data_IF_356906082608
#
_entry.id   IF_356906082608
#
_cell.length_a   1.000
_cell.length_b   1.000
_cell.length_c   1.000
_cell.angle_alpha   90.00
_cell.angle_beta   90.00
_cell.angle_gamma   90.00
#
_symmetry.space_group_name_H-M   'P 1'
#
loop_
_entity.id
_entity.type
_entity.pdbx_description
1 polymer ?
#
# COMPACT_ATOMS: atom_id res chain seq x y z
N UNK A 1 1.52 24.84 8.78
CA UNK A 1 1.91 25.93 9.81
C UNK A 1 1.18 24.71 11.29
N UNK A 2 -0.17 25.07 11.22
CA UNK A 2 -1.11 23.86 12.67
C UNK A 2 -0.73 22.80 12.82
N UNK A 3 -0.31 21.89 11.44
CA UNK A 3 -0.23 19.72 11.72
C UNK A 3 1.74 19.93 11.96
N UNK A 4 2.45 20.78 11.88
CA UNK A 4 4.03 20.94 11.62
C UNK A 4 4.09 21.42 13.63
N UNK A 5 3.54 22.79 13.82
CA UNK A 5 3.16 22.39 15.45
C UNK A 5 2.51 21.54 16.30
N UNK A 6 1.59 21.15 16.17
CA UNK A 6 1.13 19.79 16.76
C UNK A 6 2.30 18.67 16.78
N UNK A 7 2.45 18.16 15.66
CA UNK A 7 4.05 16.96 15.45
C UNK A 7 5.39 17.96 16.66
N UNK A 8 5.69 18.95 16.65
CA UNK A 8 6.99 19.44 17.52
C UNK A 8 6.08 19.48 19.03
N UNK A 9 4.67 20.15 19.21
CA UNK A 9 4.04 19.72 20.67
C UNK A 9 4.54 18.29 21.45
N UNK A 10 3.56 17.42 20.13
CA UNK A 10 3.56 15.82 20.78
C UNK A 10 5.04 15.60 20.97
N UNK A 11 6.31 15.86 20.34
CA UNK A 11 7.26 14.76 20.65
C UNK A 11 8.03 15.63 21.82
N UNK A 12 7.42 16.87 22.13
CA UNK A 12 8.20 17.60 23.31
C UNK A 12 7.52 17.34 24.56
N UNK A 13 6.30 16.80 24.27
CA UNK A 13 5.33 16.12 25.85
C UNK A 13 5.97 14.77 25.30
N UNK A 14 6.52 13.99 24.83
CA UNK A 14 6.59 12.75 24.73
C UNK A 14 7.90 12.45 25.59
N UNK A 15 8.97 13.32 25.46
CA UNK A 15 10.10 13.77 25.99
C UNK A 15 9.63 13.82 27.48
N UNK A 16 9.37 15.11 27.54
CA UNK A 16 8.91 14.92 29.44
C UNK A 16 8.19 13.97 29.84
N UNK A 17 7.30 13.15 28.92
CA UNK A 17 7.19 12.28 29.69
C UNK A 17 7.76 11.00 30.05
N UNK A 18 8.95 11.07 29.56
CA UNK A 18 9.92 9.74 29.77
C UNK A 18 10.62 9.69 31.04
N UNK A 19 10.99 10.46 32.32
CA UNK A 19 11.18 10.45 33.75
C UNK A 19 9.43 9.80 34.25
N UNK A 20 8.54 10.40 34.22
CA UNK A 20 7.32 9.73 34.65
C UNK A 20 7.09 8.37 34.17
N UNK A 21 7.19 7.98 33.57
CA UNK A 21 7.55 6.57 32.31
C UNK A 21 8.32 5.98 33.10
N UNK A 22 9.79 6.02 33.34
CA UNK A 22 10.59 5.69 33.86
C UNK A 22 10.08 5.50 35.85
N UNK A 23 9.72 5.99 36.55
CA UNK A 23 9.15 5.93 37.77
C UNK A 23 7.86 5.04 37.79
N UNK A 24 7.28 5.32 36.81
CA UNK A 24 5.81 4.16 36.85
C UNK A 24 6.41 2.94 36.55
N UNK A 25 7.36 2.64 35.50
CA UNK A 25 7.80 1.21 35.18
C UNK A 25 8.72 1.16 36.87
N UNK A 26 9.09 1.54 36.93
CA UNK A 26 10.26 1.34 38.31
C UNK A 26 8.87 0.62 39.51
N UNK A 27 7.82 1.48 39.86
CA UNK A 27 7.08 1.23 40.65
C UNK A 27 6.40 0.04 40.10
N UNK A 28 6.19 -1.07 38.75
CA UNK A 28 5.38 -1.83 38.25
C UNK A 28 6.85 -3.08 38.60
N UNK A 29 7.73 -3.15 38.10
CA UNK A 29 8.90 -4.09 37.95
C UNK A 29 9.33 -3.89 39.50
N UNK A 30 8.95 -3.46 40.56
CA UNK A 30 9.83 -3.99 41.79
C UNK A 30 9.43 -4.21 42.61
N UNK A 31 8.41 -5.28 42.99
CA UNK A 31 7.68 -5.56 44.01
C UNK A 31 7.85 -4.97 45.80
N UNK A 32 9.31 -4.72 45.85
CA UNK A 32 9.42 -3.74 47.28
C UNK A 32 8.84 -2.36 47.13
N UNK A 33 8.33 -1.73 46.21
CA UNK A 33 8.26 -0.81 45.96
C UNK A 33 6.72 0.02 46.02
N UNK A 34 6.48 0.09 47.55
CA UNK A 34 4.94 0.02 47.95
C UNK A 34 4.34 1.10 47.57
N UNK A 35 5.31 2.37 47.65
CA UNK A 35 4.48 3.76 47.09
C UNK A 35 5.17 4.61 46.17
N UNK A 36 4.13 5.03 45.21
CA UNK A 36 5.39 6.12 44.29
C UNK A 36 6.10 7.38 44.66
N UNK A 37 6.06 7.12 45.78
CA UNK A 37 7.38 8.35 46.70
C UNK A 37 8.45 7.52 47.07
N UNK A 38 8.22 6.16 47.16
CA UNK A 38 9.57 4.83 47.51
C UNK A 38 10.15 4.53 45.72
N UNK A 39 9.31 4.65 44.48
CA UNK A 39 9.94 4.92 43.40
C UNK A 39 10.33 5.62 42.73
N UNK A 40 9.73 6.77 43.20
CA UNK A 40 10.62 8.28 42.91
C UNK A 40 11.86 8.05 43.59
N UNK A 41 12.13 8.27 45.06
CA UNK A 41 13.13 7.80 45.89
C UNK A 41 14.54 7.09 44.84
N UNK A 42 14.58 6.14 44.41
CA UNK A 42 14.38 4.98 43.79
C UNK A 42 15.19 5.58 42.49
N UNK A 43 14.14 6.20 41.95
CA UNK A 43 14.73 5.90 40.52
C UNK A 43 15.51 7.43 40.34
N UNK A 44 15.79 8.34 41.96
CA UNK A 44 16.27 9.45 41.62
C UNK A 44 17.93 9.05 42.25
N UNK A 45 17.63 7.75 43.32
CA UNK A 45 19.16 7.59 43.53
C UNK A 45 19.41 6.67 42.40
N UNK A 46 19.20 5.76 41.58
CA UNK A 46 20.25 5.69 40.18
C UNK A 46 20.50 6.61 39.79
N UNK A 47 19.96 7.64 38.99
CA UNK A 47 19.91 8.46 38.23
C UNK A 47 21.28 9.66 38.86
N UNK A 48 21.55 9.29 40.48
CA UNK A 48 22.29 10.01 41.19
C UNK A 48 23.49 9.15 41.52
N UNK A 49 23.32 8.16 40.76
CA UNK A 49 24.75 7.46 40.77
C UNK A 49 25.40 7.10 39.73
N UNK A 50 24.65 7.15 39.28
CA UNK A 50 24.91 7.16 37.48
C UNK A 50 25.79 7.99 36.95
N UNK A 51 25.57 10.09 37.82
CA UNK A 51 26.22 10.96 37.71
C UNK A 51 27.31 11.00 38.19
N UNK A 52 27.44 10.15 39.30
CA UNK A 52 28.65 10.34 40.64
C UNK A 52 29.90 8.94 40.60
N UNK A 53 29.18 8.51 38.81
CA UNK A 53 30.45 8.07 38.27
C UNK A 53 30.44 6.65 38.62
N UNK A 54 29.20 6.08 38.75
CA UNK A 54 28.59 4.39 38.90
C UNK A 54 28.42 4.19 37.56
N UNK A 55 29.54 2.60 37.53
CA UNK A 55 29.09 1.64 35.66
C UNK A 55 27.61 1.51 35.70
N UNK A 56 26.97 2.15 34.65
CA UNK A 56 25.91 1.76 34.07
C UNK A 56 26.00 0.25 33.77
N UNK A 57 27.45 -0.78 33.55
CA UNK A 57 26.97 -2.27 33.32
C UNK A 57 26.85 -2.55 34.87
N UNK A 58 26.53 -1.87 36.19
CA UNK A 58 26.42 -2.70 37.22
C UNK A 58 24.95 -2.25 37.64
N UNK A 59 24.28 -2.17 37.02
CA UNK A 59 22.70 -1.95 37.48
C UNK A 59 21.97 -3.14 37.69
N UNK A 60 20.99 -3.74 37.88
CA UNK A 60 20.21 -4.86 38.07
C UNK A 60 19.31 -4.32 36.69
N UNK A 61 19.15 -6.37 36.10
CA UNK A 61 18.61 -6.47 35.11
C UNK A 61 17.20 -5.71 34.66
N UNK A 62 16.18 -5.67 35.97
CA UNK A 62 14.93 -4.92 35.96
C UNK A 62 15.16 -3.54 35.87
N UNK A 63 16.14 -2.57 36.10
CA UNK A 63 16.40 -1.47 35.89
C UNK A 63 16.79 -0.79 34.04
N UNK A 64 17.24 -1.94 33.55
CA UNK A 64 17.53 -1.68 32.01
C UNK A 64 15.97 -2.10 31.35
N UNK A 65 15.15 -2.84 31.97
CA UNK A 65 13.92 -3.18 31.43
C UNK A 65 13.13 -1.69 31.68
N UNK A 66 13.00 -1.81 32.65
CA UNK A 66 12.15 -0.20 32.69
C UNK A 66 12.77 1.17 32.35
N UNK A 67 14.12 0.92 32.31
CA UNK A 67 14.43 2.15 31.55
C UNK A 67 14.05 2.07 29.43
N UNK A 68 13.94 0.75 28.96
CA UNK A 68 13.54 0.84 27.47
C UNK A 68 11.91 0.56 27.74
N UNK A 69 10.99 0.76 28.87
CA UNK A 69 9.95 0.99 28.70
C UNK A 69 9.83 2.43 29.07
N UNK A 70 10.58 3.38 29.51
CA UNK A 70 10.51 4.92 29.72
C UNK A 70 10.48 5.33 28.25
N UNK A 71 11.29 4.96 27.41
CA UNK A 71 11.22 5.24 25.93
C UNK A 71 9.55 5.08 25.00
N UNK A 72 8.92 4.17 25.45
CA UNK A 72 7.53 3.79 24.77
C UNK A 72 6.56 5.26 24.69
N UNK A 73 6.81 6.40 25.34
CA UNK A 73 6.00 7.38 24.50
C UNK A 73 6.52 8.08 23.60
N UNK A 74 8.06 7.82 23.59
CA UNK A 74 9.01 8.48 22.20
C UNK A 74 8.85 8.01 20.94
N UNK A 75 8.64 6.65 20.90
CA UNK A 75 8.91 5.01 20.28
C UNK A 75 7.17 5.62 19.60
N UNK A 76 6.13 6.06 20.38
CA UNK A 76 5.08 5.55 19.99
C UNK A 76 4.53 7.00 18.95
N UNK A 77 4.94 8.45 19.36
CA UNK A 77 5.17 9.34 18.77
C UNK A 77 6.01 9.30 17.73
N UNK A 78 6.96 8.73 17.41
CA UNK A 78 7.46 8.74 16.26
C UNK A 78 7.07 8.14 15.48
N UNK A 79 6.57 6.91 15.90
CA UNK A 79 5.43 5.49 14.80
C UNK A 79 3.89 6.66 14.19
N UNK A 80 3.55 7.59 15.39
CA UNK A 80 2.26 8.56 14.41
C UNK A 80 2.72 9.28 13.85
N UNK A 81 3.82 9.92 13.76
CA UNK A 81 4.31 10.91 12.66
C UNK A 81 4.56 10.27 11.75
N UNK A 82 4.57 8.83 11.53
CA UNK A 82 4.78 8.52 9.86
C UNK A 82 3.70 9.21 8.95
N UNK A 83 4.31 8.94 8.19
CA UNK A 83 3.07 9.37 7.04
C UNK A 83 2.28 8.29 6.96
N UNK A 84 1.44 8.12 6.90
CA UNK A 84 -0.02 6.81 6.20
C UNK A 84 0.24 7.02 4.54
N UNK A 85 0.36 5.85 4.42
CA UNK A 85 0.76 5.23 2.83
C UNK A 85 -0.41 5.98 2.17
N UNK A 86 -0.22 6.80 1.02
CA UNK A 86 -1.14 8.00 0.53
C UNK A 86 -2.44 6.72 -0.16
N UNK A 87 -3.36 7.62 0.66
CA UNK A 87 -4.26 7.45 -0.14
C UNK A 87 -5.04 7.56 -1.93
N UNK A 88 -4.79 6.18 -2.27
CA UNK A 88 -5.07 6.49 -3.49
C UNK A 88 -6.35 7.28 -4.37
N UNK A 89 -6.46 8.46 -4.69
CA UNK A 89 -7.56 9.15 -5.44
C UNK A 89 -8.46 9.00 -5.72
N UNK A 90 -8.17 7.54 -6.77
CA UNK A 90 -9.04 6.45 -7.55
C UNK A 90 -9.85 5.38 -6.78
N UNK A 91 -9.27 5.63 -5.55
CA UNK A 91 -9.99 4.10 -5.10
C UNK A 91 -9.23 2.79 -5.29
N UNK A 92 -9.48 1.78 -5.50
CA UNK A 92 -9.31 0.20 -6.10
C UNK A 92 -8.84 0.64 -7.55
N UNK A 93 -8.25 1.82 -8.08
CA UNK A 93 -8.95 1.63 -9.84
C UNK A 93 -6.97 1.97 -9.76
N UNK A 94 -6.32 0.68 -10.23
CA UNK A 94 -5.10 0.44 -10.25
C UNK A 94 -4.39 0.65 -12.19
N UNK A 95 -3.92 1.17 -12.50
CA UNK A 95 -3.17 1.00 -14.34
C UNK A 95 -2.56 -0.58 -14.18
N UNK A 96 -3.45 -0.99 -15.07
CA UNK A 96 -3.07 -2.36 -15.59
C UNK A 96 -1.59 -2.13 -15.67
N UNK A 97 -1.04 -3.12 -15.33
CA UNK A 97 0.33 -3.81 -15.85
C UNK A 97 0.66 -5.15 -16.51
N UNK A 98 1.68 -5.13 -17.19
CA UNK A 98 1.90 -6.14 -18.28
C UNK A 98 1.11 -7.27 -17.74
N UNK A 99 1.23 -8.04 -16.64
CA UNK A 99 0.84 -9.16 -15.50
C UNK A 99 -0.53 -9.34 -15.80
N UNK A 100 -1.58 -7.73 -15.77
CA UNK A 100 -3.09 -8.06 -15.77
C UNK A 100 -3.21 -8.47 -17.24
N UNK A 101 -2.79 -7.90 -18.65
CA UNK A 101 -2.86 -8.18 -19.75
C UNK A 101 -2.23 -10.03 -20.27
N UNK A 102 -1.05 -10.29 -19.48
CA UNK A 102 -0.64 -11.22 -19.25
C UNK A 102 -1.52 -12.83 -19.35
N UNK A 103 -1.36 -13.29 -20.46
CA UNK A 103 -2.71 -14.62 -19.83
C UNK A 103 -1.66 -15.51 -19.05
N UNK A 104 -1.81 -16.11 -17.68
CA UNK A 104 -0.65 -16.58 -16.97
C UNK A 104 -1.57 -18.21 -16.73
N UNK A 105 -0.53 -19.30 -17.22
CA UNK A 105 -0.74 -20.32 -17.28
C UNK A 105 -0.74 -20.98 -15.88
N UNK A 106 -2.00 -21.52 -15.02
CA UNK A 106 -1.82 -21.78 -13.65
C UNK A 106 -1.67 -23.19 -13.96
N UNK A 107 -0.46 -24.33 -13.36
CA UNK A 107 -0.95 -25.72 -13.48
C UNK A 107 -0.91 -26.04 -11.99
N UNK A 108 -2.20 -27.03 -11.84
CA UNK A 108 -2.79 -27.91 -10.86
C UNK A 108 -1.90 -29.08 -11.06
N UNK A 109 -1.68 -29.73 -9.86
CA UNK A 109 -0.58 -31.07 -9.53
C UNK A 109 -1.59 -32.01 -10.12
N UNK A 110 -2.88 -31.89 -10.85
CA UNK A 110 -3.56 -33.06 -11.42
C UNK A 110 -3.36 -32.85 -13.03
N UNK A 111 -2.64 -32.17 -13.53
CA UNK A 111 -2.37 -31.44 -14.70
C UNK A 111 -3.22 -30.43 -15.58
N UNK A 112 -4.67 -30.28 -15.02
CA UNK A 112 -5.61 -29.48 -15.45
C UNK A 112 -5.28 -28.25 -15.58
N UNK A 113 -5.11 -27.28 -16.95
CA UNK A 113 -4.46 -25.68 -17.18
C UNK A 113 -5.96 -25.18 -17.01
N UNK A 114 -5.17 -24.23 -16.37
CA UNK A 114 -6.64 -23.08 -16.14
C UNK A 114 -5.87 -21.49 -16.35
N UNK A 115 -6.25 -20.94 -18.13
CA UNK A 115 -5.64 -19.96 -18.20
C UNK A 115 -6.37 -18.84 -17.42
N UNK A 116 -5.74 -17.81 -16.82
CA UNK A 116 -6.74 -16.98 -15.91
C UNK A 116 -6.00 -15.73 -16.71
N UNK A 117 -7.37 -14.64 -17.37
CA UNK A 117 -7.42 -13.79 -17.68
C UNK A 117 -8.06 -12.35 -16.79
N UNK A 118 -6.60 -11.67 -15.91
CA UNK A 118 -6.99 -11.33 -14.81
C UNK A 118 -8.21 -9.62 -15.52
N UNK A 119 -8.01 -9.38 -16.45
CA UNK A 119 -8.87 -8.14 -17.47
C UNK A 119 -9.64 -9.05 -18.19
N UNK A 120 -10.31 -10.16 -17.75
CA UNK A 120 -10.79 -10.69 -19.29
C UNK A 120 -10.49 -10.94 -20.21
N UNK A 121 -9.21 -10.21 -20.71
CA UNK A 121 -8.99 -10.19 -21.99
C UNK A 121 -8.15 -11.00 -23.13
N UNK A 122 -8.56 -11.38 -23.76
CA UNK A 122 -7.77 -12.39 -24.65
C UNK A 122 -6.44 -11.86 -25.62
N UNK A 123 -6.34 -12.97 -26.20
CA UNK A 123 -5.38 -12.54 -27.34
C UNK A 123 -5.55 -13.43 -28.87
N UNK A 124 -6.34 -12.83 -29.90
CA UNK A 124 -5.97 -13.50 -30.74
C UNK A 124 -7.91 -14.15 -31.29
N UNK A 125 -8.63 -14.25 -30.46
CA UNK A 125 -9.69 -14.19 -30.77
C UNK A 125 -10.98 -13.25 -29.97
N UNK A 126 -11.96 -12.66 -30.69
CA UNK A 126 -13.23 -12.02 -30.29
C UNK A 126 -12.58 -10.61 -30.54
N UNK A 127 -13.97 -9.60 -30.06
CA UNK A 127 -13.65 -8.17 -30.29
C UNK A 127 -12.68 -7.27 -29.78
N UNK A 128 -12.02 -7.35 -31.26
CA UNK A 128 -10.53 -6.07 -31.05
C UNK A 128 -10.63 -4.94 -30.07
N UNK A 129 -10.52 -4.99 -29.34
CA UNK A 129 -9.88 -3.72 -28.26
C UNK A 129 -8.69 -2.59 -28.76
N UNK A 130 -7.59 -3.50 -29.01
CA UNK A 130 -6.66 -2.22 -29.27
C UNK A 130 -5.50 -3.88 -29.56
N UNK A 131 -4.11 -3.12 -29.14
CA UNK A 131 -2.46 -3.69 -29.34
C UNK A 131 -1.72 -3.61 -28.56
N UNK A 132 -1.45 -4.66 -27.45
CA UNK A 132 -0.50 -4.57 -26.83
C UNK A 132 1.10 -5.42 -26.89
N UNK A 133 2.22 -4.61 -26.86
CA UNK A 133 3.40 -5.06 -27.01
C UNK A 133 4.34 -4.51 -27.83
N UNK A 134 5.34 -4.62 -27.61
CA UNK A 134 6.44 -4.00 -29.11
C UNK A 134 7.85 -4.73 -28.99
N UNK A 135 8.58 -4.83 -30.31
CA UNK A 135 8.49 -4.75 -31.42
C UNK A 135 7.12 -5.24 -32.55
N UNK A 136 6.52 -6.66 -31.54
CA UNK A 136 5.59 -7.62 -32.56
C UNK A 136 4.26 -7.26 -31.42
N UNK A 137 3.44 -6.59 -31.95
CA UNK A 137 2.20 -6.09 -31.15
C UNK A 137 1.07 -7.22 -31.37
N UNK A 138 0.36 -7.69 -30.11
CA UNK A 138 0.05 -8.82 -30.44
C UNK A 138 -1.97 -7.89 -30.28
N UNK A 139 -2.92 -8.36 -30.74
CA UNK A 139 -4.08 -7.99 -31.04
C UNK A 139 -4.87 -8.29 -29.60
N UNK A 140 -5.28 -7.48 -28.96
CA UNK A 140 -6.26 -7.62 -27.52
C UNK A 140 -7.23 -7.52 -27.66
N UNK A 141 -8.10 -8.93 -27.34
CA UNK A 141 -9.66 -8.85 -28.20
C UNK A 141 -10.16 -9.08 -26.70
N UNK A 142 -11.47 -9.21 -26.99
CA UNK A 142 -12.65 -9.39 -25.30
C UNK A 142 -13.63 -10.32 -25.93
N UNK A 143 -13.26 -11.94 -25.55
CA UNK A 143 -14.63 -12.72 -26.00
C UNK A 143 -15.95 -13.13 -25.32
N UNK A 144 -15.85 -12.34 -24.22
CA UNK A 144 -16.68 -11.89 -23.05
C UNK A 144 -18.65 -11.28 -23.89
N UNK A 145 -19.48 -11.86 -23.56
CA UNK A 145 -20.84 -11.18 -24.49
C UNK A 145 -21.60 -10.20 -23.44
N UNK A 146 -20.32 -9.26 -22.78
CA UNK A 146 -20.30 -7.92 -22.37
C UNK A 146 -20.31 -6.98 -22.94
N UNK A 147 -21.08 -5.67 -23.25
CA UNK A 147 -20.52 -4.49 -24.68
C UNK A 147 -19.35 -3.52 -23.60
N UNK A 148 -18.36 -3.21 -25.11
CA UNK A 148 -17.24 -2.55 -24.86
C UNK A 148 -17.71 -0.81 -25.11
N UNK A 149 -17.32 0.08 -24.66
CA UNK A 149 -17.52 1.34 -24.85
C UNK A 149 -16.13 2.11 -25.19
N UNK A 150 -16.28 2.53 -26.38
CA UNK A 150 -14.99 3.23 -26.97
C UNK A 150 -15.28 4.44 -26.85
N UNK A 151 -14.46 5.08 -25.98
CA UNK A 151 -15.03 7.01 -25.97
C UNK A 151 -13.17 7.42 -26.29
N UNK A 152 -13.13 8.10 -27.02
CA UNK A 152 -12.00 8.65 -27.81
C UNK A 152 -12.63 10.64 -28.74
N UNK A 153 -11.73 11.83 -28.09
CA UNK A 153 -12.01 12.45 -29.38
C UNK A 153 -12.05 12.42 -30.79
N UNK A 154 -12.73 13.49 -31.66
CA UNK A 154 -13.00 13.32 -32.67
C UNK A 154 -11.56 13.23 -33.63
N UNK A 155 -11.40 12.80 -34.53
CA UNK A 155 -9.95 12.60 -35.13
C UNK A 155 -8.77 11.69 -34.51
N UNK A 156 -9.59 11.07 -33.42
CA UNK A 156 -8.36 9.95 -32.73
C UNK A 156 -8.50 8.80 -33.33
N UNK A 157 -8.92 8.23 -34.81
CA UNK A 157 -8.45 7.27 -35.42
C UNK A 157 -9.28 5.97 -34.43
N UNK A 158 -10.70 6.24 -33.74
CA UNK A 158 -11.32 5.39 -33.44
C UNK A 158 -12.22 4.40 -34.15
N UNK A 159 -12.99 4.92 -35.78
CA UNK A 159 -12.85 4.16 -36.93
C UNK A 159 -11.68 3.16 -37.31
N UNK A 160 -10.82 3.66 -38.00
CA UNK A 160 -9.58 2.92 -38.24
C UNK A 160 -8.98 1.72 -37.21
N UNK A 161 -8.74 2.48 -35.85
CA UNK A 161 -7.82 1.44 -34.69
C UNK A 161 -8.95 -0.21 -34.28
N UNK A 162 -10.56 0.61 -34.04
CA UNK A 162 -11.50 -0.15 -33.89
C UNK A 162 -12.63 -0.94 -34.49
N UNK A 163 -13.12 -0.44 -35.50
CA UNK A 163 -14.31 -0.37 -36.05
C UNK A 163 -13.87 -0.97 -37.61
N UNK A 164 -12.87 -0.60 -38.01
CA UNK A 164 -12.34 -1.13 -39.75
C UNK A 164 -12.18 -2.91 -39.11
N UNK A 165 -10.75 -2.93 -38.01
CA UNK A 165 -10.43 -3.95 -37.94
C UNK A 165 -11.20 -5.16 -36.85
N UNK A 166 -12.37 -5.26 -36.91
CA UNK A 166 -13.64 -5.91 -35.49
C UNK A 166 -14.58 -5.98 -37.25
N UNK A 167 -14.86 -5.15 -38.48
CA UNK A 167 -15.40 -5.42 -39.37
C UNK A 167 -14.48 -6.17 -40.13
N UNK A 168 -13.54 -6.70 -40.19
CA UNK A 168 -12.38 -7.58 -41.24
C UNK A 168 -12.47 -8.91 -40.55
N UNK A 169 -12.04 -8.75 -39.02
CA UNK A 169 -11.67 -10.28 -38.82
C UNK A 169 -12.95 -10.98 -37.56
N UNK A 170 -13.76 -9.88 -37.42
CA UNK A 170 -14.65 -11.12 -36.68
C UNK A 170 -15.84 -12.01 -37.49
N UNK A 171 -15.75 -12.72 -36.92
CA UNK A 171 -16.10 -14.22 -37.31
C UNK A 171 -17.90 -14.25 -37.90
N UNK A 172 -18.31 -13.35 -36.97
CA UNK A 172 -19.72 -13.36 -36.44
C UNK A 172 -20.44 -12.43 -37.46
N UNK A 173 -21.90 -12.23 -37.78
CA UNK A 173 -22.67 -11.29 -38.19
C UNK A 173 -22.36 -10.36 -37.52
N UNK A 174 -22.59 -8.92 -38.05
CA UNK A 174 -22.53 -7.81 -37.38
C UNK A 174 -23.55 -6.80 -38.18
N UNK A 175 -24.07 -6.13 -37.14
CA UNK A 175 -24.88 -5.04 -37.67
C UNK A 175 -24.28 -3.83 -37.49
N UNK A 176 -23.61 -2.72 -38.24
CA UNK A 176 -23.31 -1.82 -38.17
C UNK A 176 -24.31 -0.28 -38.70
N UNK A 177 -24.30 0.31 -37.58
CA UNK A 177 -24.79 1.99 -37.82
C UNK A 177 -23.96 2.83 -38.48
N UNK A 178 -23.43 3.13 -39.77
CA UNK A 178 -22.46 3.99 -40.19
C UNK A 178 -23.11 5.27 -40.94
N UNK A 179 -23.27 6.31 -39.63
CA UNK A 179 -24.04 7.33 -39.77
C UNK A 179 -23.45 8.44 -40.58
N UNK A 180 -22.16 8.16 -41.51
CA UNK A 180 -21.19 8.97 -41.85
C UNK A 180 -21.20 8.71 -43.40
N UNK A 181 -21.61 7.13 -44.00
CA UNK A 181 -21.40 6.24 -44.97
C UNK A 181 -19.90 5.79 -45.41
N UNK A 182 -19.07 6.07 -44.40
CA UNK A 182 -17.87 6.17 -43.96
C UNK A 182 -17.21 4.45 -44.60
N UNK A 183 -17.85 3.77 -44.26
CA UNK A 183 -17.94 2.36 -43.97
C UNK A 183 -18.93 1.46 -44.99
N UNK A 184 -19.19 1.90 -46.54
CA UNK A 184 -19.44 0.71 -47.00
C UNK A 184 -18.54 0.11 -47.99
N UNK A 185 -18.99 -0.90 -47.51
CA UNK A 185 -18.04 -1.99 -48.27
C UNK A 185 -19.46 -2.44 -48.95
#
# INVERSE_FOLDING_TARGET
MKQQFIAWMSLLLSVLGIPVFFILANWYAFEGLHSFNDAYIFSHSIILGLQQGASVLDLKFEVYCTALLALTPLIATLYLLLPKTAQKTHGYAKWAGVKDIECFKIYSKEGFFKTIHPLGVCFNKGFILGKFGFPFAKSVCYDKPLGAMIVAPPGAGKSAAIAIPNLLNLPTSCIVTDIKASFAL
#
